data_IF_289131921759
#
_entry.id   IF_289131921759
#
_cell.length_a   1.000
_cell.length_b   1.000
_cell.length_c   1.000
_cell.angle_alpha   90.00
_cell.angle_beta   90.00
_cell.angle_gamma   90.00
#
_symmetry.space_group_name_H-M   'P 1'
#
loop_
_entity.id
_entity.type
_entity.pdbx_description
1 polymer ?
#
# COMPACT_ATOMS: atom_id res chain seq x y z
N UNK A 1 21.76 -2.97 -4.20
CA UNK A 1 21.41 -3.02 -5.49
C UNK A 1 20.96 -1.10 -5.96
N UNK A 2 21.66 -0.54 -6.48
CA UNK A 2 21.56 0.95 -7.04
C UNK A 2 20.97 0.72 -8.70
N UNK A 3 19.91 0.80 -8.46
CA UNK A 3 19.19 1.08 -9.99
C UNK A 3 19.66 1.88 -10.54
N UNK A 4 20.12 2.57 -11.70
CA UNK A 4 20.27 3.73 -12.24
C UNK A 4 19.39 4.65 -12.30
N UNK A 5 18.22 4.37 -12.31
CA UNK A 5 17.19 5.24 -12.61
C UNK A 5 16.96 5.96 -11.51
N UNK A 6 16.54 5.12 -10.57
CA UNK A 6 16.47 5.58 -8.97
C UNK A 6 17.44 6.59 -8.48
N UNK A 7 18.67 6.26 -8.65
CA UNK A 7 19.76 7.04 -8.46
C UNK A 7 19.99 8.56 -8.96
N UNK A 8 19.72 8.24 -10.73
CA UNK A 8 19.70 9.83 -10.90
C UNK A 8 18.24 10.21 -10.78
N UNK A 9 17.20 9.68 -10.58
CA UNK A 9 15.77 10.53 -10.16
C UNK A 9 15.69 11.30 -9.23
N UNK A 10 16.57 10.40 -7.87
CA UNK A 10 16.48 10.31 -6.46
C UNK A 10 17.30 11.84 -6.57
N UNK A 11 19.01 11.91 -7.43
CA UNK A 11 19.46 12.99 -6.96
C UNK A 11 18.78 14.23 -7.65
N UNK A 12 17.59 14.36 -8.38
CA UNK A 12 17.77 15.48 -9.44
C UNK A 12 15.96 16.00 -8.55
N UNK A 13 15.67 15.38 -7.89
CA UNK A 13 14.68 15.12 -6.77
C UNK A 13 15.29 16.33 -5.53
N UNK A 14 16.57 16.20 -4.94
CA UNK A 14 17.64 16.43 -4.12
C UNK A 14 18.10 17.65 -4.50
N UNK A 15 18.11 17.68 -5.34
CA UNK A 15 18.57 19.14 -6.34
C UNK A 15 17.28 20.41 -6.36
N UNK A 16 16.16 19.31 -6.25
CA UNK A 16 15.32 20.47 -6.07
C UNK A 16 14.74 21.01 -5.28
N UNK A 17 14.99 20.99 -4.01
CA UNK A 17 15.50 21.18 -2.76
C UNK A 17 14.39 20.15 -2.31
N UNK A 18 13.93 18.70 -2.77
CA UNK A 18 13.05 17.56 -1.96
C UNK A 18 14.07 17.36 -0.85
N UNK A 19 13.61 17.03 -0.10
CA UNK A 19 14.33 16.15 1.56
C UNK A 19 14.76 14.96 0.78
N UNK A 20 15.97 14.40 1.08
CA UNK A 20 16.47 12.97 0.83
C UNK A 20 15.29 11.72 1.27
N UNK A 21 14.45 11.38 1.90
CA UNK A 21 13.50 10.88 1.86
C UNK A 21 12.07 10.81 1.21
N UNK A 22 11.95 11.57 1.40
CA UNK A 22 10.77 12.36 -0.18
C UNK A 22 11.29 11.59 -1.39
N UNK A 23 12.10 12.38 -1.83
CA UNK A 23 13.11 12.46 -2.34
C UNK A 23 13.02 10.90 -3.18
N UNK A 24 13.30 9.91 -2.22
CA UNK A 24 13.78 8.76 -2.32
C UNK A 24 12.77 7.95 -2.09
N UNK A 25 11.58 8.13 -1.54
CA UNK A 25 10.00 7.45 -1.65
C UNK A 25 9.49 7.55 -3.10
N UNK A 26 9.66 9.18 -3.72
CA UNK A 26 8.97 9.50 -5.16
C UNK A 26 9.94 8.83 -6.05
N UNK A 27 11.27 8.55 -6.18
CA UNK A 27 11.98 7.87 -6.80
C UNK A 27 11.68 6.41 -7.14
N UNK A 28 11.43 6.09 -5.78
CA UNK A 28 10.95 4.30 -5.80
C UNK A 28 9.71 4.17 -6.46
N UNK A 29 8.48 5.46 -5.93
CA UNK A 29 7.09 5.48 -6.70
C UNK A 29 7.58 5.10 -8.07
N UNK A 30 8.02 6.29 -8.98
CA UNK A 30 8.08 5.94 -10.23
C UNK A 30 9.38 4.60 -10.83
N UNK A 31 9.78 4.54 -10.17
CA UNK A 31 10.50 3.22 -10.48
C UNK A 31 9.48 2.11 -10.97
N UNK A 32 8.70 1.96 -9.72
CA UNK A 32 8.03 0.24 -9.38
C UNK A 32 6.88 0.88 -10.55
N UNK A 33 6.33 2.06 -10.20
CA UNK A 33 5.21 2.25 -11.89
C UNK A 33 6.08 2.34 -12.86
N UNK A 34 7.10 2.48 -13.42
CA UNK A 34 7.72 2.33 -14.83
C UNK A 34 7.88 0.68 -15.10
N UNK A 35 8.61 0.20 -14.02
CA UNK A 35 8.75 -1.05 -14.79
C UNK A 35 7.30 -1.78 -14.66
N UNK A 36 5.81 -1.36 -14.43
CA UNK A 36 4.86 -3.07 -13.66
C UNK A 36 3.86 -1.94 -15.22
N UNK A 37 3.86 -0.84 -15.60
CA UNK A 37 2.88 -0.42 -16.35
C UNK A 37 3.64 -0.41 -17.84
N UNK A 38 4.40 -0.38 -18.53
CA UNK A 38 4.78 -0.86 -19.90
C UNK A 38 4.40 -2.13 -20.21
N UNK A 39 4.56 -3.00 -19.91
CA UNK A 39 4.49 -5.08 -19.78
C UNK A 39 3.03 -4.74 -19.69
N UNK A 40 2.67 -4.08 -18.78
CA UNK A 40 1.09 -4.11 -19.20
C UNK A 40 -0.02 -3.48 -19.77
N UNK A 41 0.59 -2.54 -20.56
CA UNK A 41 -0.38 -1.64 -21.99
C UNK A 41 0.36 -2.61 -22.65
N UNK A 42 1.31 -3.24 -22.81
CA UNK A 42 1.29 -4.33 -23.84
C UNK A 42 1.11 -5.85 -24.30
N UNK A 43 0.61 -6.50 -22.86
CA UNK A 43 0.41 -7.74 -22.37
C UNK A 43 -0.90 -7.60 -22.38
N UNK A 44 -1.90 -7.06 -21.48
CA UNK A 44 -2.79 -7.48 -21.15
C UNK A 44 -3.86 -6.27 -21.27
N UNK A 45 -5.20 -6.38 -21.83
CA UNK A 45 -6.55 -5.68 -21.46
C UNK A 45 -7.61 -5.69 -21.17
N UNK A 46 -7.56 -7.26 -20.17
CA UNK A 46 -8.65 -7.97 -19.04
C UNK A 46 -8.78 -7.09 -17.77
N UNK A 47 -9.37 -6.86 -17.08
CA UNK A 47 -9.68 -5.91 -15.69
C UNK A 47 -9.31 -6.70 -14.61
N UNK A 48 -8.99 -7.71 -14.64
CA UNK A 48 -8.47 -8.99 -13.52
C UNK A 48 -7.10 -8.57 -13.27
N UNK A 49 -6.24 -8.95 -14.56
CA UNK A 49 -5.28 -8.52 -14.41
C UNK A 49 -4.32 -6.99 -14.13
N UNK A 50 -5.50 -6.02 -14.34
CA UNK A 50 -5.39 -4.73 -14.26
C UNK A 50 -5.33 -4.43 -12.91
N UNK A 51 -6.20 -4.90 -12.10
CA UNK A 51 -6.11 -5.00 -10.69
C UNK A 51 -5.30 -5.90 -10.10
N UNK A 52 -4.62 -6.92 -10.85
CA UNK A 52 -3.35 -7.42 -10.27
C UNK A 52 -1.82 -7.21 -9.89
N UNK A 53 -1.97 -5.99 -11.54
CA UNK A 53 -1.01 -5.39 -11.55
C UNK A 53 -0.88 -4.00 -10.55
N UNK A 54 -2.15 -3.21 -10.24
CA UNK A 54 -2.32 -2.23 -9.45
C UNK A 54 -2.03 -2.42 -7.91
N UNK A 55 -2.39 -3.98 -7.59
CA UNK A 55 -2.01 -4.60 -6.25
C UNK A 55 -0.47 -4.54 -5.84
N UNK A 56 0.64 -5.19 -7.05
CA UNK A 56 1.50 -5.33 -6.82
C UNK A 56 2.63 -4.02 -6.86
N UNK A 57 1.97 -3.20 -7.72
CA UNK A 57 2.58 -2.13 -7.59
C UNK A 57 2.82 -1.42 -6.42
N UNK A 58 1.32 -1.43 -5.78
CA UNK A 58 0.89 -1.27 -4.28
C UNK A 58 1.91 -1.82 -3.39
N UNK A 59 2.07 -2.79 -3.38
CA UNK A 59 2.98 -3.85 -2.57
C UNK A 59 4.44 -3.45 -2.78
N UNK A 60 5.14 -3.18 -4.10
CA UNK A 60 6.26 -3.04 -4.35
C UNK A 60 6.99 -1.38 -3.98
N UNK A 61 5.86 -0.34 -3.58
CA UNK A 61 5.59 0.91 -3.24
C UNK A 61 5.71 0.89 -1.60
N UNK A 62 5.26 -0.33 -0.80
CA UNK A 62 5.24 -0.45 0.49
C UNK A 62 6.64 -0.94 1.09
N UNK A 63 7.43 -1.70 -0.03
CA UNK A 63 8.94 -2.32 0.37
C UNK A 63 9.93 -1.18 0.36
N UNK A 64 9.20 0.16 0.25
CA UNK A 64 10.89 1.00 0.76
C UNK A 64 10.72 0.63 2.03
N UNK A 65 12.24 0.50 2.75
CA UNK A 65 12.87 0.00 3.85
C UNK A 65 11.72 1.16 4.94
N UNK A 66 11.44 2.29 4.76
CA UNK A 66 11.01 3.11 5.50
C UNK A 66 9.92 3.31 6.45
N UNK A 67 9.21 1.95 5.29
CA UNK A 67 7.64 1.90 5.67
C UNK A 67 7.32 0.41 5.41
N UNK A 68 8.47 -0.49 5.86
CA UNK A 68 8.27 -2.24 6.63
C UNK A 68 7.56 -2.15 7.88
N UNK A 69 7.31 -1.30 8.67
CA UNK A 69 7.04 -1.31 10.02
C UNK A 69 5.25 -0.79 9.43
N UNK A 70 4.89 -0.15 8.89
CA UNK A 70 3.55 0.21 8.55
C UNK A 70 2.73 -0.48 7.59
N UNK A 71 4.06 -1.17 7.00
CA UNK A 71 3.15 -2.70 6.08
C UNK A 71 3.21 -3.82 6.73
N UNK A 72 4.26 -4.15 7.60
CA UNK A 72 3.78 -5.23 8.58
C UNK A 72 2.46 -5.02 9.29
N UNK A 73 1.90 -3.93 10.03
CA UNK A 73 0.81 -3.51 10.81
C UNK A 73 -0.62 -3.83 9.52
N UNK A 74 -0.35 -2.83 8.53
CA UNK A 74 -1.39 -3.27 7.47
C UNK A 74 -1.22 -4.98 7.02
N UNK A 75 -0.71 -6.23 7.25
CA UNK A 75 -0.63 -7.42 6.72
C UNK A 75 -1.04 -7.68 8.14
N UNK A 76 -0.41 -7.36 9.37
CA UNK A 76 -1.16 -8.22 10.33
C UNK A 76 -2.74 -7.61 10.94
N UNK A 77 -3.32 -6.69 10.48
CA UNK A 77 -4.91 -5.88 10.62
C UNK A 77 -5.40 -6.92 9.58
N UNK A 78 -4.84 -7.28 8.00
CA UNK A 78 -5.24 -7.83 7.12
C UNK A 78 -5.61 -9.56 7.51
N UNK A 79 -4.84 -10.14 8.15
CA UNK A 79 -4.24 -11.91 8.70
C UNK A 79 -5.88 -11.71 9.69
N UNK A 80 -6.02 -10.67 10.50
CA UNK A 80 -6.78 -10.66 11.97
C UNK A 80 -8.28 -10.52 11.20
N UNK A 81 -8.52 -9.91 10.22
CA UNK A 81 -9.39 -9.27 9.35
C UNK A 81 -10.07 -10.61 8.61
N UNK A 82 -9.54 -11.02 8.18
CA UNK A 82 -9.98 -12.50 7.33
C UNK A 82 -10.12 -13.39 8.03
N UNK A 83 -9.35 -13.93 9.32
CA UNK A 83 -9.71 -15.12 10.32
C UNK A 83 -10.60 -14.99 10.89
N UNK A 84 -11.44 -13.47 11.48
CA UNK A 84 -12.31 -13.49 12.38
C UNK A 84 -13.52 -13.14 11.17
N UNK A 85 -13.16 -12.75 9.92
CA UNK A 85 -14.32 -12.16 9.15
C UNK A 85 -15.30 -13.40 8.79
N UNK A 86 -14.92 -14.61 8.89
CA UNK A 86 -16.14 -16.02 9.41
C UNK A 86 -16.94 -15.79 10.27
N UNK A 87 -16.26 -15.32 11.72
CA UNK A 87 -16.96 -15.42 12.41
C UNK A 87 -18.49 -14.39 12.40
N UNK A 88 -18.58 -13.21 11.33
CA UNK A 88 -19.66 -12.72 11.25
C UNK A 88 -20.85 -11.79 12.42
N UNK A 89 -19.66 -11.63 13.97
CA UNK A 89 -20.35 -11.21 14.96
C UNK A 89 -19.97 -9.58 15.31
N UNK A 90 -20.66 -9.18 15.52
CA UNK A 90 -20.87 -7.52 14.99
C UNK A 90 -19.74 -6.78 16.15
N UNK A 91 -19.70 -7.71 17.04
CA UNK A 91 -18.51 -7.60 18.08
C UNK A 91 -17.33 -7.23 17.64
N UNK A 92 -17.02 -8.36 16.73
CA UNK A 92 -15.49 -8.60 16.16
C UNK A 92 -15.19 -7.27 15.00
N UNK A 93 -16.27 -6.86 14.44
CA UNK A 93 -16.48 -5.25 14.17
C UNK A 93 -16.00 -4.30 14.58
N UNK A 94 -16.31 -3.81 15.61
CA UNK A 94 -16.38 -3.08 16.60
C UNK A 94 -14.66 -3.05 17.44
N UNK A 95 -14.22 -4.40 17.71
CA UNK A 95 -12.94 -4.40 17.96
C UNK A 95 -11.59 -4.19 17.50
N UNK A 96 -12.06 -4.63 15.92
CA UNK A 96 -11.29 -4.14 15.17
C UNK A 96 -11.29 -2.37 14.86
N UNK A 97 -12.73 -1.74 14.78
CA UNK A 97 -12.39 -0.50 14.54
C UNK A 97 -11.83 0.35 15.86
N UNK A 98 -11.72 -0.22 16.92
CA UNK A 98 -11.06 0.45 18.02
C UNK A 98 -9.66 -0.02 18.16
N UNK A 99 -9.82 -0.81 17.60
CA UNK A 99 -8.12 -0.70 17.17
C UNK A 99 -7.39 0.02 16.28
N UNK A 100 -7.69 -0.16 15.18
CA UNK A 100 -7.56 0.94 14.10
C UNK A 100 -7.60 2.65 14.91
N UNK A 101 -8.41 2.72 15.53
CA UNK A 101 -8.74 3.91 16.64
C UNK A 101 -7.68 4.35 17.19
N UNK A 102 -7.06 3.43 18.05
CA UNK A 102 -5.66 3.10 19.02
C UNK A 102 -4.60 3.54 18.10
N UNK A 103 -4.23 2.40 17.24
CA UNK A 103 -3.15 2.86 16.38
C UNK A 103 -2.98 4.17 15.95
N UNK A 104 -4.03 4.78 15.16
CA UNK A 104 -4.18 6.22 14.82
C UNK A 104 -3.71 6.82 15.55
N UNK A 105 -4.65 6.89 16.81
CA UNK A 105 -4.30 7.76 17.98
C UNK A 105 -2.80 7.88 18.83
N UNK A 106 -2.13 6.91 18.79
CA UNK A 106 -1.04 6.75 18.78
C UNK A 106 0.22 7.34 17.68
N UNK A 107 -0.32 7.34 16.86
CA UNK A 107 0.25 7.57 15.23
C UNK A 107 0.66 9.59 15.50
N UNK A 108 -0.37 9.85 15.92
CA UNK A 108 -0.77 11.45 15.79
C UNK A 108 0.13 11.89 17.31
N UNK A 109 0.01 10.97 18.55
CA UNK A 109 0.33 11.49 19.64
C UNK A 109 1.95 11.35 19.76
N UNK A 110 2.67 10.35 18.56
CA UNK A 110 3.99 10.24 18.53
C UNK A 110 4.48 11.31 17.35
N UNK A 111 3.27 12.18 16.80
CA UNK A 111 3.38 12.69 15.23
C UNK A 111 4.56 11.80 14.26
N UNK A 112 4.12 10.60 14.59
CA UNK A 112 4.26 10.07 13.13
C UNK A 112 3.77 9.83 11.79
N UNK A 113 3.22 10.81 11.44
CA UNK A 113 2.47 11.46 10.09
C UNK A 113 2.86 10.76 9.30
N UNK A 114 4.21 10.26 8.92
CA UNK A 114 4.64 9.41 8.01
C UNK A 114 3.87 8.21 8.27
N UNK A 115 4.20 7.14 9.00
CA UNK A 115 3.83 6.43 9.23
C UNK A 115 1.47 6.00 9.11
N UNK A 116 1.41 7.20 9.81
CA UNK A 116 -0.33 7.33 9.95
C UNK A 116 -0.60 7.10 8.20
N UNK A 117 0.07 8.15 7.36
CA UNK A 117 -0.27 8.24 6.00
C UNK A 117 -0.32 6.44 5.53
N UNK A 118 0.89 6.53 5.65
CA UNK A 118 1.42 4.69 4.63
C UNK A 118 0.12 3.88 5.61
N UNK A 119 0.21 3.25 6.63
CA UNK A 119 -0.83 2.79 7.31
C UNK A 119 -2.41 2.87 6.99
N UNK A 120 -2.59 4.40 6.74
CA UNK A 120 -4.37 4.72 6.56
C UNK A 120 -4.52 4.23 5.14
N UNK A 121 -3.35 5.01 3.87
CA UNK A 121 -3.60 4.36 2.63
C UNK A 121 -3.49 3.08 2.45
N UNK A 122 -2.78 2.02 3.04
CA UNK A 122 -2.92 0.71 2.95
C UNK A 122 -3.85 0.27 3.15
N UNK A 123 -4.83 0.20 4.35
CA UNK A 123 -5.76 0.15 4.72
C UNK A 123 -6.57 0.21 3.46
N UNK A 124 -7.21 1.82 3.44
CA UNK A 124 -8.08 1.99 1.94
C UNK A 124 -7.86 1.03 1.34
N UNK A 125 -6.71 1.17 0.31
CA UNK A 125 -6.33 0.57 -0.91
C UNK A 125 -6.93 -0.95 -0.61
N UNK A 126 -6.36 -1.63 0.33
CA UNK A 126 -6.98 -3.32 0.41
C UNK A 126 -8.48 -3.22 0.50
N UNK A 127 -9.29 -2.25 1.27
CA UNK A 127 -10.76 -2.73 1.14
C UNK A 127 -10.98 -1.85 0.08
N UNK A 128 -10.87 -1.18 -0.62
CA UNK A 128 -11.47 -0.73 -2.08
C UNK A 128 -10.71 -1.87 -3.36
N UNK A 129 -9.82 -2.33 -3.06
CA UNK A 129 -9.43 -3.54 -3.65
C UNK A 129 -10.33 -4.85 -3.08
N UNK A 130 -10.50 -5.02 -1.79
CA UNK A 130 -11.75 -6.42 -2.28
C UNK A 130 -12.96 -6.34 -2.32
N UNK A 131 -13.42 -4.71 -2.38
CA UNK A 131 -14.52 -3.93 -2.84
C UNK A 131 -14.51 -4.43 -4.24
N UNK A 132 -13.83 -4.22 -5.30
CA UNK A 132 -13.98 -4.30 -6.49
C UNK A 132 -13.75 -5.74 -6.81
N UNK A 133 -12.62 -6.19 -6.20
CA UNK A 133 -12.93 -7.76 -6.32
C UNK A 133 -14.11 -8.14 -6.22
N UNK A 134 -14.78 -8.25 -5.23
CA UNK A 134 -16.20 -8.64 -5.21
C UNK A 134 -17.26 -8.61 -6.10
N UNK A 135 -17.32 -6.79 -6.71
CA UNK A 135 -18.19 -6.66 -7.51
C UNK A 135 -17.50 -7.12 -9.02
N UNK A 136 -16.41 -7.53 -8.90
CA UNK A 136 -15.95 -7.90 -10.61
C UNK A 136 -16.53 -9.49 -10.63
N UNK A 137 -17.51 -10.16 -9.46
CA UNK A 137 -17.00 -11.29 -9.59
C UNK A 137 -16.68 -12.59 -8.23
N UNK A 138 -15.79 -12.18 -7.76
CA UNK A 138 -15.27 -12.23 -6.77
C UNK A 138 -14.41 -13.53 -7.21
N UNK A 139 -14.25 -14.84 -5.93
CA UNK A 139 -13.45 -15.82 -6.79
C UNK A 139 -14.55 -16.44 -7.39
N UNK A 140 -15.52 -16.33 -7.56
CA UNK A 140 -16.74 -17.21 -8.45
C UNK A 140 -16.88 -16.66 -9.98
N UNK A 141 -15.98 -17.20 -10.84
CA UNK A 141 -16.60 -17.62 -12.25
C UNK A 141 -16.59 -18.93 -11.90
#
# INVERSE_FOLDING_TARGET
MKLPIYSKLKAKLESKGLDPTTSGQIAWFVCSVGIFIPPMLYLYQDQYTFLFVVFFIFVFNLFYIKNILPFLLVIFFIILFFSFARYFDSAIWVVLGILFLCVTSVCVIARKWRFLIVFCFGITFIFLSLKIFNILGGFYK
#
